data_IF_808178330086
#
_entry.id   IF_808178330086
#
_cell.length_a   1.000
_cell.length_b   1.000
_cell.length_c   1.000
_cell.angle_alpha   90.00
_cell.angle_beta   90.00
_cell.angle_gamma   90.00
#
_symmetry.space_group_name_H-M   'P 1'
#
loop_
_entity.id
_entity.type
_entity.pdbx_description
1 polymer ?
#
# COMPACT_ATOMS: atom_id res chain seq x y z
N UNK A 1 -9.04 -30.60 20.72
CA UNK A 1 -8.46 -30.09 20.26
C UNK A 1 -8.21 -30.77 18.71
N UNK A 2 -9.08 -30.92 18.04
CA UNK A 2 -8.77 -31.99 17.13
C UNK A 2 -8.38 -31.89 15.88
N UNK A 3 -7.45 -32.84 15.07
CA UNK A 3 -6.79 -32.53 14.09
C UNK A 3 -7.38 -32.33 12.30
N UNK A 4 -7.22 -31.04 12.48
CA UNK A 4 -7.88 -30.24 11.50
C UNK A 4 -6.71 -30.03 10.37
N UNK A 5 -6.54 -31.12 10.27
CA UNK A 5 -5.45 -31.25 8.71
C UNK A 5 -5.73 -30.98 7.20
N UNK A 6 -7.09 -30.74 7.56
CA UNK A 6 -7.57 -29.92 5.76
C UNK A 6 -7.94 -29.03 5.69
N UNK A 7 -8.34 -27.66 6.48
CA UNK A 7 -8.97 -26.73 6.66
C UNK A 7 -7.89 -25.67 6.42
N UNK A 8 -8.17 -24.59 5.35
CA UNK A 8 -7.30 -23.43 4.76
C UNK A 8 -6.17 -22.85 5.50
N UNK A 9 -6.50 -22.77 6.74
CA UNK A 9 -5.24 -22.21 7.47
C UNK A 9 -4.21 -22.96 8.29
N UNK A 10 -4.48 -24.53 8.35
CA UNK A 10 -3.83 -25.51 8.49
C UNK A 10 -2.93 -25.89 7.68
N UNK A 11 -3.65 -25.86 6.64
CA UNK A 11 -2.80 -26.42 4.96
C UNK A 11 -1.57 -24.91 4.49
N UNK A 12 -1.93 -24.22 5.17
CA UNK A 12 -1.06 -22.95 4.51
C UNK A 12 -0.14 -22.96 5.79
N UNK A 13 -0.09 -23.16 7.06
CA UNK A 13 0.96 -22.94 8.14
C UNK A 13 2.24 -24.27 7.59
N UNK A 14 1.27 -25.54 7.43
CA UNK A 14 2.39 -26.76 7.21
C UNK A 14 2.92 -26.50 5.98
N UNK A 15 2.89 -25.74 4.49
CA UNK A 15 2.78 -25.15 3.77
C UNK A 15 4.40 -24.39 4.31
N UNK A 16 4.05 -23.21 5.32
CA UNK A 16 5.28 -22.41 5.48
C UNK A 16 5.98 -23.02 6.65
N UNK A 17 5.89 -24.00 6.99
CA UNK A 17 6.54 -25.02 8.14
C UNK A 17 7.55 -26.18 7.16
N UNK A 18 7.12 -26.18 5.76
CA UNK A 18 8.14 -27.26 5.23
C UNK A 18 6.94 -28.64 5.09
N UNK A 19 5.89 -28.74 5.87
CA UNK A 19 5.68 -30.78 6.03
C UNK A 19 4.49 -30.79 4.70
N UNK A 20 4.32 -29.64 4.13
CA UNK A 20 3.32 -30.33 2.49
C UNK A 20 3.96 -29.43 1.56
N UNK A 21 3.91 -30.10 0.39
CA UNK A 21 3.92 -29.02 -1.03
C UNK A 21 2.49 -28.08 -0.96
N UNK A 22 3.55 -27.08 -2.40
CA UNK A 22 2.13 -26.07 -2.42
C UNK A 22 0.95 -26.67 -3.34
N UNK A 23 1.39 -28.23 -3.71
CA UNK A 23 0.46 -29.00 -4.38
C UNK A 23 -0.44 -29.55 -3.46
N UNK A 24 -0.29 -30.24 -2.94
CA UNK A 24 -1.00 -30.77 -1.95
C UNK A 24 -2.01 -30.08 -0.45
N UNK A 25 -1.31 -28.53 -0.55
CA UNK A 25 -1.77 -27.64 -0.13
C UNK A 25 -3.17 -27.61 -0.97
N UNK A 26 -2.98 -26.61 -2.39
CA UNK A 26 -3.98 -27.11 -3.12
C UNK A 26 -5.15 -27.59 -3.25
N UNK A 27 -4.72 -29.27 -3.57
CA UNK A 27 -5.80 -30.19 -3.85
C UNK A 27 -6.27 -30.45 -2.15
N UNK A 28 -5.86 -30.06 -0.50
CA UNK A 28 -6.18 -30.08 0.31
C UNK A 28 -7.58 -28.69 -0.08
N UNK A 29 -6.93 -27.69 -0.32
CA UNK A 29 -7.97 -26.26 -0.35
C UNK A 29 -9.42 -27.15 -1.36
N UNK A 30 -8.65 -27.84 -2.58
CA UNK A 30 -9.85 -28.13 -3.35
C UNK A 30 -11.12 -29.26 -3.18
N UNK A 31 -10.88 -29.41 -2.24
CA UNK A 31 -11.41 -31.11 -2.05
C UNK A 31 -12.56 -30.34 -1.25
N UNK A 32 -12.52 -29.13 -0.32
CA UNK A 32 -13.70 -28.26 -0.21
C UNK A 32 -14.98 -28.30 -1.18
N UNK A 33 -14.35 -27.98 -2.36
CA UNK A 33 -15.30 -27.83 -3.85
C UNK A 33 -15.33 -28.90 -4.78
N UNK A 34 -15.25 -30.16 -4.29
CA UNK A 34 -15.25 -30.97 -4.99
C UNK A 34 -15.72 -32.24 -4.32
N UNK A 35 -15.16 -32.31 -2.97
CA UNK A 35 -15.73 -33.62 -2.51
C UNK A 35 -17.04 -33.42 -1.41
N UNK A 36 -16.69 -32.07 -1.12
CA UNK A 36 -17.65 -31.42 -0.10
C UNK A 36 -17.38 -31.74 1.43
N UNK A 37 -15.56 -31.93 1.38
CA UNK A 37 -15.48 -31.41 2.75
C UNK A 37 -15.95 -30.11 3.53
N UNK A 38 -16.54 -30.48 4.55
CA UNK A 38 -17.19 -29.21 5.07
C UNK A 38 -16.66 -29.15 6.34
N UNK A 39 -15.76 -28.31 7.29
CA UNK A 39 -15.31 -28.12 8.59
C UNK A 39 -16.20 -27.36 8.99
N UNK A 40 -16.77 -26.92 10.42
CA UNK A 40 -17.38 -26.34 11.25
C UNK A 40 -17.21 -24.54 11.01
N UNK A 41 -16.27 -23.99 11.04
CA UNK A 41 -16.41 -22.57 9.97
C UNK A 41 -16.71 -22.67 8.70
N UNK A 42 -16.44 -23.44 7.60
CA UNK A 42 -16.63 -23.40 6.32
C UNK A 42 -17.71 -22.97 5.72
N UNK A 43 -18.97 -22.99 6.45
CA UNK A 43 -20.41 -22.45 6.24
C UNK A 43 -20.74 -21.19 7.42
N UNK A 44 -19.39 -20.75 7.45
CA UNK A 44 -19.37 -19.49 8.37
C UNK A 44 -18.55 -18.44 7.68
N UNK A 45 -17.44 -18.90 6.67
CA UNK A 45 -16.90 -17.57 6.10
C UNK A 45 -17.79 -16.48 5.48
N UNK A 46 -17.01 -15.46 5.68
CA UNK A 46 -17.20 -14.08 5.30
C UNK A 46 -16.68 -13.64 3.60
N UNK A 47 -17.19 -12.46 3.78
CA UNK A 47 -16.07 -11.79 2.94
C UNK A 47 -14.95 -10.77 3.83
N UNK A 48 -14.90 -10.96 5.12
CA UNK A 48 -13.86 -10.44 5.36
C UNK A 48 -12.75 -11.76 5.84
N UNK A 49 -13.25 -12.71 5.55
CA UNK A 49 -12.04 -13.94 5.47
C UNK A 49 -11.36 -14.06 3.77
N UNK A 50 -12.80 -14.15 2.68
CA UNK A 50 -11.89 -13.61 1.28
C UNK A 50 -10.83 -12.83 1.82
N UNK A 51 -11.06 -11.60 2.58
CA UNK A 51 -10.13 -10.39 2.12
C UNK A 51 -8.71 -10.95 3.07
N UNK A 52 -9.01 -11.39 4.09
CA UNK A 52 -7.68 -11.83 4.89
C UNK A 52 -6.81 -12.57 4.05
N UNK A 53 -7.78 -13.63 3.28
CA UNK A 53 -7.17 -15.05 2.57
C UNK A 53 -6.43 -14.09 1.37
N UNK A 54 -7.24 -13.15 0.72
CA UNK A 54 -6.41 -12.25 -0.38
C UNK A 54 -5.15 -11.91 -0.30
N UNK A 55 -4.82 -11.89 1.01
CA UNK A 55 -3.25 -11.04 1.28
C UNK A 55 -2.54 -11.98 1.55
N UNK A 56 -3.11 -12.69 2.35
CA UNK A 56 -1.92 -14.37 2.41
C UNK A 56 -1.94 -15.29 1.40
N UNK A 57 -3.16 -15.72 0.72
CA UNK A 57 -2.78 -16.52 -0.67
C UNK A 57 -4.12 -16.26 -1.53
N UNK A 58 -4.00 -15.56 -2.40
CA UNK A 58 -4.91 -15.16 -3.60
C UNK A 58 -5.43 -16.36 -3.90
N UNK A 59 -5.13 -17.84 -4.13
CA UNK A 59 -5.45 -19.00 -5.15
C UNK A 59 -6.56 -19.65 -3.61
N UNK A 60 -6.00 -19.64 -2.24
CA UNK A 60 -6.81 -19.75 -1.26
C UNK A 60 -8.39 -18.84 -0.77
N UNK A 61 -8.05 -17.77 -1.27
CA UNK A 61 -9.06 -17.01 -1.53
C UNK A 61 -10.32 -17.40 -2.72
N UNK A 62 -9.33 -17.68 -3.33
CA UNK A 62 -9.97 -18.02 -4.81
C UNK A 62 -11.09 -19.19 -4.87
N UNK A 63 -10.73 -20.16 -4.08
CA UNK A 63 -11.27 -21.49 -3.79
C UNK A 63 -12.57 -20.97 -2.59
N UNK A 64 -12.06 -20.15 -2.14
CA UNK A 64 -13.21 -19.83 -0.51
C UNK A 64 -14.50 -19.25 -1.30
N UNK A 65 -13.91 -18.05 -2.34
CA UNK A 65 -15.34 -17.96 -3.46
C UNK A 65 -15.76 -18.82 -3.87
N UNK A 66 -15.25 -19.65 -4.73
CA UNK A 66 -15.99 -20.68 -5.30
C UNK A 66 -16.39 -22.32 -4.13
N UNK A 67 -16.48 -21.95 -3.56
CA UNK A 67 -17.40 -22.62 -2.08
C UNK A 67 -18.30 -21.90 -1.90
N UNK A 68 -17.92 -20.72 -1.36
CA UNK A 68 -19.37 -19.58 -0.80
C UNK A 68 -20.30 -19.33 -2.00
N UNK A 69 -19.46 -19.13 -3.31
CA UNK A 69 -20.98 -19.43 -4.29
C UNK A 69 -21.50 -20.52 -4.79
N UNK A 70 -21.17 -21.59 -3.82
CA UNK A 70 -21.88 -22.59 -3.89
C UNK A 70 -21.33 -23.57 -5.93
N UNK A 71 -20.15 -23.10 -6.15
CA UNK A 71 -19.63 -24.05 -7.13
C UNK A 71 -19.51 -25.54 -7.04
N UNK A 72 -20.27 -26.62 -7.63
CA UNK A 72 -20.14 -27.72 -7.27
C UNK A 72 -19.44 -28.54 -8.44
N UNK A 73 -18.77 -28.98 -8.22
CA UNK A 73 -17.86 -30.05 -9.44
C UNK A 73 -17.82 -31.33 -9.31
N UNK A 74 -17.85 -32.14 -9.78
CA UNK A 74 -17.80 -33.75 -9.49
C UNK A 74 -16.27 -34.01 -9.01
N UNK A 75 -16.30 -35.21 -8.11
CA UNK A 75 -15.32 -35.27 -6.98
C UNK A 75 -14.25 -36.00 -8.19
N UNK A 76 -14.48 -36.52 -9.19
CA UNK A 76 -13.59 -37.39 -10.34
C UNK A 76 -12.91 -35.91 -10.88
N UNK A 77 -12.97 -34.95 -10.88
CA UNK A 77 -12.68 -33.77 -11.75
C UNK A 77 -11.77 -32.95 -10.54
N UNK A 78 -11.17 -33.52 -10.12
CA UNK A 78 -10.20 -32.58 -8.56
C UNK A 78 -8.44 -33.06 -9.36
N UNK A 79 -8.41 -33.71 -9.53
CA UNK A 79 -7.30 -34.28 -10.36
C UNK A 79 -6.95 -33.34 -11.79
N UNK A 80 -8.02 -32.92 -12.70
CA UNK A 80 -7.57 -32.23 -13.44
C UNK A 80 -7.85 -31.18 -13.38
N UNK A 81 -8.94 -30.49 -12.53
CA UNK A 81 -8.64 -29.28 -12.13
C UNK A 81 -7.23 -28.77 -11.23
N UNK A 82 -6.72 -29.71 -10.54
CA UNK A 82 -5.28 -29.19 -10.18
C UNK A 82 -4.19 -29.12 -11.35
N UNK A 83 -4.33 -30.07 -12.45
CA UNK A 83 -3.56 -29.82 -13.04
C UNK A 83 -3.90 -28.66 -14.24
N UNK A 84 -5.21 -27.81 -14.05
CA UNK A 84 -5.57 -26.71 -15.43
C UNK A 84 -4.70 -25.54 -14.47
N UNK A 85 -4.94 -25.83 -12.87
CA UNK A 85 -4.24 -24.41 -11.88
C UNK A 85 -2.72 -24.68 -12.00
N UNK A 86 -2.20 -25.55 -11.79
CA UNK A 86 -0.76 -25.78 -11.56
C UNK A 86 0.02 -25.31 -13.65
N UNK A 87 -1.04 -26.03 -14.08
CA UNK A 87 -0.39 -25.22 -15.63
C UNK A 87 -0.29 -23.48 -16.23
N UNK A 88 -0.77 -23.01 -14.85
CA UNK A 88 -0.86 -21.20 -15.25
C UNK A 88 0.46 -21.01 -14.62
N UNK A 89 1.74 -21.45 -14.87
CA UNK A 89 2.60 -21.76 -14.36
C UNK A 89 3.35 -19.82 -15.47
N UNK A 90 4.77 -19.21 -14.55
CA UNK A 90 5.30 -18.59 -15.37
C UNK A 90 5.41 -17.77 -17.10
N UNK A 91 5.37 -19.02 -17.66
CA UNK A 91 5.47 -19.23 -19.20
C UNK A 91 3.98 -19.63 -20.10
N UNK A 92 3.16 -19.96 -19.43
CA UNK A 92 2.08 -20.82 -19.70
C UNK A 92 1.44 -19.74 -20.35
N UNK A 93 0.65 -19.85 -21.85
CA UNK A 93 -0.38 -19.42 -22.20
C UNK A 93 -1.67 -19.77 -22.23
N UNK A 94 -3.08 -19.09 -22.55
CA UNK A 94 -4.39 -18.90 -22.83
C UNK A 94 -4.48 -20.28 -23.15
N UNK A 95 -4.30 -20.47 -24.68
CA UNK A 95 -3.92 -21.63 -25.49
C UNK A 95 -3.63 -23.03 -24.79
N UNK A 96 -2.39 -22.89 -24.03
CA UNK A 96 -1.90 -24.07 -23.22
C UNK A 96 -2.68 -24.52 -22.75
N UNK A 97 -3.23 -23.43 -21.59
CA UNK A 97 -4.71 -23.65 -20.56
C UNK A 97 -5.95 -24.21 -20.87
N UNK A 98 -5.84 -24.18 -22.18
CA UNK A 98 -7.22 -24.39 -23.09
C UNK A 98 -6.86 -25.97 -23.71
N UNK A 99 -5.78 -26.59 -23.75
CA UNK A 99 -5.28 -27.48 -24.68
C UNK A 99 -5.33 -28.30 -23.50
N UNK A 100 -4.78 -28.20 -21.79
CA UNK A 100 -5.03 -28.98 -20.50
C UNK A 100 -6.31 -29.59 -20.73
N UNK A 101 -7.38 -28.14 -20.40
CA UNK A 101 -8.69 -28.28 -20.12
C UNK A 101 -9.18 -29.00 -21.21
N UNK A 102 -8.79 -28.99 -22.52
CA UNK A 102 -10.15 -29.62 -23.10
C UNK A 102 -9.26 -31.38 -23.29
N UNK A 103 -8.21 -31.70 -22.51
CA UNK A 103 -8.17 -33.16 -22.06
C UNK A 103 -9.11 -33.65 -21.34
N UNK A 104 -9.91 -32.83 -20.65
CA UNK A 104 -11.25 -33.35 -19.48
C UNK A 104 -11.83 -34.75 -20.41
N UNK A 105 -12.00 -35.94 -19.70
CA UNK A 105 -12.75 -36.65 -19.78
C UNK A 105 -14.49 -36.49 -18.90
N UNK A 106 -15.75 -36.74 -19.46
CA UNK A 106 -16.99 -36.40 -19.06
C UNK A 106 -17.27 -34.91 -18.53
N UNK A 107 -17.20 -33.78 -18.99
CA UNK A 107 -18.07 -32.82 -18.82
C UNK A 107 -17.76 -31.65 -19.92
N UNK A 108 -18.51 -30.13 -18.96
CA UNK A 108 -18.11 -29.34 -20.24
C UNK A 108 -16.25 -28.88 -19.84
N UNK A 109 -15.93 -28.01 -20.33
CA UNK A 109 -14.88 -27.45 -20.01
C UNK A 109 -14.38 -26.47 -18.60
N UNK A 110 -13.44 -26.92 -17.55
CA UNK A 110 -13.64 -25.42 -16.45
C UNK A 110 -13.51 -24.65 -16.39
N UNK A 111 -12.66 -24.03 -17.65
CA UNK A 111 -12.13 -22.58 -17.88
C UNK A 111 -13.54 -22.26 -18.59
N UNK A 112 -14.98 -22.63 -18.76
CA UNK A 112 -16.11 -22.32 -19.05
C UNK A 112 -16.57 -21.50 -17.63
N UNK A 113 -16.52 -22.28 -16.77
CA UNK A 113 -17.07 -21.79 -15.55
C UNK A 113 -16.32 -20.89 -14.68
N UNK A 114 -16.97 -19.40 -14.89
CA UNK A 114 -16.49 -18.13 -14.29
C UNK A 114 -15.30 -18.00 -13.33
N UNK A 115 -16.11 -18.76 -12.13
CA UNK A 115 -15.72 -19.06 -11.04
C UNK A 115 -14.42 -19.34 -10.92
N UNK A 116 -14.32 -20.88 -11.31
CA UNK A 116 -12.97 -21.66 -11.85
C UNK A 116 -12.06 -20.83 -12.72
N UNK A 117 -12.38 -19.83 -13.63
CA UNK A 117 -11.64 -19.45 -14.09
C UNK A 117 -11.23 -18.00 -13.58
N UNK A 118 -11.64 -17.06 -12.41
CA UNK A 118 -11.63 -16.48 -11.94
C UNK A 118 -9.98 -17.39 -10.89
N UNK A 119 -10.33 -18.39 -10.18
CA UNK A 119 -9.49 -18.94 -9.51
C UNK A 119 -7.65 -19.33 -10.28
N UNK A 120 -8.18 -19.70 -11.82
CA UNK A 120 -6.68 -20.15 -12.57
C UNK A 120 -6.39 -18.49 -12.71
N UNK A 121 -7.29 -17.31 -12.79
CA UNK A 121 -6.34 -16.37 -13.12
C UNK A 121 -5.49 -15.79 -11.71
N UNK A 122 -6.26 -15.89 -10.45
CA UNK A 122 -5.58 -16.12 -9.40
C UNK A 122 -4.23 -16.56 -9.37
N UNK A 123 -4.12 -17.58 -9.91
CA UNK A 123 -3.33 -18.76 -9.51
C UNK A 123 -1.83 -18.20 -10.93
N UNK A 124 -2.83 -17.80 -12.00
CA UNK A 124 -1.82 -16.93 -12.90
C UNK A 124 -0.95 -15.54 -12.25
N UNK A 125 -1.46 -15.05 -11.42
CA UNK A 125 -1.15 -13.71 -10.92
C UNK A 125 0.04 -14.26 -9.67
N UNK A 126 -0.48 -15.20 -8.58
CA UNK A 126 0.49 -15.83 -8.22
C UNK A 126 1.97 -16.22 -8.76
N UNK A 127 1.54 -16.92 -10.14
CA UNK A 127 2.54 -17.19 -10.43
C UNK A 127 3.55 -16.42 -11.48
N UNK A 128 2.99 -14.78 -11.13
CA UNK A 128 3.82 -13.40 -11.95
C UNK A 128 3.34 -13.56 -13.66
N UNK A 129 2.54 -14.29 -13.91
CA UNK A 129 2.73 -14.53 -15.49
C UNK A 129 1.35 -13.65 -16.12
N UNK A 130 1.82 -12.22 -15.77
CA UNK A 130 0.90 -11.24 -16.18
C UNK A 130 0.64 -11.03 -17.70
N UNK A 131 1.54 -11.59 -18.60
CA UNK A 131 0.71 -11.80 -20.50
C UNK A 131 -0.56 -12.92 -20.06
N UNK A 132 -0.70 -13.95 -19.30
CA UNK A 132 -1.62 -15.38 -19.19
C UNK A 132 -2.95 -13.86 -18.78
N UNK A 133 -2.20 -13.49 -17.63
CA UNK A 133 -3.18 -12.66 -17.04
C UNK A 133 -4.33 -11.67 -17.62
N UNK A 134 -3.70 -11.09 -18.29
CA UNK A 134 -4.41 -9.93 -19.21
C UNK A 134 -4.60 -11.03 -20.44
N UNK A 135 -4.41 -11.86 -21.20
CA UNK A 135 -5.12 -13.28 -22.04
C UNK A 135 -5.91 -13.41 -21.49
N UNK A 136 -6.13 -13.67 -20.56
CA UNK A 136 -7.37 -14.00 -19.84
C UNK A 136 -8.52 -13.14 -19.27
N UNK A 137 -8.00 -11.81 -18.83
CA UNK A 137 -9.07 -10.77 -18.88
C UNK A 137 -9.67 -10.37 -20.26
N UNK A 138 -8.38 -10.47 -21.55
CA UNK A 138 -9.81 -9.82 -22.44
C UNK A 138 -10.16 -11.06 -23.37
N UNK A 139 -9.77 -11.99 -23.09
CA UNK A 139 -10.48 -13.55 -23.59
C UNK A 139 -12.30 -13.66 -22.98
N UNK A 140 -12.17 -12.97 -21.54
CA UNK A 140 -12.72 -12.42 -20.99
C UNK A 140 -14.40 -12.08 -21.51
N UNK A 141 -14.54 -11.79 -22.70
CA UNK A 141 -15.73 -11.16 -23.70
C UNK A 141 -17.05 -12.60 -24.05
N UNK A 142 -16.83 -13.60 -23.63
CA UNK A 142 -17.30 -14.98 -23.80
C UNK A 142 -18.22 -15.28 -22.29
N UNK A 143 -17.76 -14.91 -21.60
CA UNK A 143 -18.81 -14.55 -20.18
C UNK A 143 -20.00 -13.54 -20.03
N UNK A 144 -20.65 -13.71 -19.59
CA UNK A 144 -22.24 -12.80 -19.66
C UNK A 144 -21.89 -11.89 -18.87
N UNK A 145 -21.72 -10.41 -19.57
CA UNK A 145 -21.15 -9.23 -19.15
C UNK A 145 -22.25 -9.00 -17.67
N UNK A 146 -21.97 -8.64 -16.66
CA UNK A 146 -20.34 -8.38 -16.28
C UNK A 146 -19.73 -9.43 -15.86
N UNK A 147 -18.04 -9.11 -16.23
CA UNK A 147 -17.62 -9.84 -15.83
C UNK A 147 -17.74 -9.66 -13.71
N UNK A 148 -16.91 -10.97 -13.40
CA UNK A 148 -16.83 -10.73 -11.08
C UNK A 148 -16.73 -9.54 -10.99
N UNK A 149 -16.66 -8.67 -11.28
CA UNK A 149 -16.28 -7.29 -10.47
C UNK A 149 -17.18 -7.21 -9.55
N UNK A 150 -16.59 -6.56 -7.69
CA UNK A 150 -17.01 -6.12 -6.84
C UNK A 150 -17.56 -7.26 -5.89
N UNK A 151 -17.73 -8.36 -6.31
CA UNK A 151 -18.53 -9.54 -5.61
C UNK A 151 -17.66 -11.01 -5.07
N UNK A 152 -16.15 -10.85 -5.80
CA UNK A 152 -15.37 -11.99 -5.55
C UNK A 152 -14.11 -12.15 -4.88
N UNK A 153 -12.91 -11.51 -6.43
CA UNK A 153 -12.00 -11.46 -5.50
C UNK A 153 -10.76 -10.55 -5.66
N UNK A 154 -10.89 -9.60 -6.41
CA UNK A 154 -9.68 -8.55 -6.55
C UNK A 154 -10.17 -7.44 -6.12
N UNK A 155 -11.26 -6.89 -5.83
CA UNK A 155 -11.83 -5.53 -4.56
C UNK A 155 -12.25 -5.86 -3.31
N UNK A 156 -12.74 -6.66 -3.13
CA UNK A 156 -13.24 -6.87 -1.53
C UNK A 156 -13.44 -5.88 -0.63
N UNK A 157 -14.56 -5.33 -0.63
CA UNK A 157 -15.44 -4.29 0.21
C UNK A 157 -14.06 -3.85 1.38
N UNK A 158 -13.39 -2.94 2.25
CA UNK A 158 -12.66 -3.47 3.50
C UNK A 158 -13.35 -3.07 4.63
N UNK A 159 -13.46 -3.67 5.40
CA UNK A 159 -14.36 -3.60 6.83
C UNK A 159 -13.32 -2.40 7.33
N UNK A 160 -14.44 -0.97 7.45
CA UNK A 160 -13.96 0.37 7.93
C UNK A 160 -13.54 0.67 9.17
N UNK A 161 -13.50 -0.40 10.21
CA UNK A 161 -11.74 -0.92 11.20
C UNK A 161 -10.18 -1.31 10.84
N UNK A 162 -10.18 -1.72 9.57
CA UNK A 162 -9.01 -2.02 8.86
C UNK A 162 -8.58 -1.03 8.52
N UNK A 163 -7.27 -0.73 9.20
CA UNK A 163 -6.47 0.33 8.42
C UNK A 163 -5.92 0.67 6.92
N UNK A 164 -6.52 1.59 6.13
CA UNK A 164 -5.97 1.90 5.09
C UNK A 164 -4.97 1.42 4.30
N UNK A 165 -3.81 1.09 5.46
CA UNK A 165 -2.51 1.01 4.91
C UNK A 165 -2.56 -0.92 4.74
N UNK A 166 -3.51 -1.54 4.88
CA UNK A 166 -3.52 -3.06 4.50
C UNK A 166 -3.05 -3.44 2.83
N UNK A 167 -2.25 -2.47 1.95
CA UNK A 167 -1.18 -3.23 1.52
C UNK A 167 -0.61 -3.65 2.01
N UNK A 168 0.26 -5.25 2.37
CA UNK A 168 1.35 -5.52 2.61
C UNK A 168 3.20 -4.24 2.32
N UNK A 169 4.07 -3.57 2.78
CA UNK A 169 4.56 -2.73 2.56
C UNK A 169 6.02 -4.36 2.08
N UNK A 170 6.45 -4.28 0.49
CA UNK A 170 7.12 -4.79 0.19
C UNK A 170 8.10 -4.53 -0.73
N UNK A 171 9.08 -5.47 -1.20
CA UNK A 171 9.73 -4.55 -2.10
C UNK A 171 9.63 -4.79 -3.37
N UNK A 172 9.46 -3.77 -4.23
CA UNK A 172 8.72 -4.02 -5.86
C UNK A 172 9.50 -3.56 -6.63
N UNK A 173 10.57 -3.95 -7.53
CA UNK A 173 11.64 -3.32 -8.28
C UNK A 173 12.65 -2.40 -7.43
N UNK A 174 13.41 -3.32 -6.27
CA UNK A 174 14.28 -2.93 -5.76
C UNK A 174 13.54 -1.44 -4.97
N UNK A 175 12.56 -1.05 -4.72
CA UNK A 175 12.33 -0.09 -3.94
C UNK A 175 11.00 -0.91 -2.93
N UNK A 176 10.62 -0.03 -1.80
CA UNK A 176 9.61 -0.35 -0.88
C UNK A 176 8.78 0.29 -1.20
N UNK A 177 7.49 -0.27 -1.26
CA UNK A 177 6.58 0.33 -1.45
C UNK A 177 4.97 -0.55 -1.05
N UNK A 178 3.92 0.07 -1.27
CA UNK A 178 2.50 -0.39 -0.60
C UNK A 178 1.87 -1.33 -1.48
N UNK A 179 1.34 -2.30 -1.57
CA UNK A 179 0.62 -3.34 -2.62
C UNK A 179 -0.03 -4.23 -1.80
N UNK A 180 -0.50 -5.05 -3.09
CA UNK A 180 -1.11 -6.23 -2.85
C UNK A 180 -0.40 -7.59 -2.75
N UNK A 181 -0.53 -8.26 -1.61
CA UNK A 181 1.07 -8.83 -1.31
C UNK A 181 0.84 -9.77 -2.74
N UNK A 182 -0.31 -10.35 -3.40
CA UNK A 182 -0.45 -11.08 -4.54
C UNK A 182 0.77 -10.65 -5.87
N UNK A 183 0.94 -9.29 -5.97
CA UNK A 183 1.63 -9.26 -6.41
C UNK A 183 3.49 -8.77 -6.14
N UNK A 184 3.58 -9.70 -4.47
CA UNK A 184 5.07 -9.15 -4.18
C UNK A 184 5.86 -9.49 -5.70
N UNK A 185 7.75 -8.64 -5.75
CA UNK A 185 8.37 -8.81 -6.24
C UNK A 185 8.16 -8.99 -7.75
N UNK A 186 6.80 -8.06 -8.02
CA UNK A 186 6.13 -7.13 -9.38
C UNK A 186 7.05 -5.69 -9.38
N UNK A 187 7.43 -5.56 -10.91
CA UNK A 187 8.21 -4.44 -10.68
C UNK A 187 7.43 -3.30 -10.89
N UNK A 188 6.09 -3.02 -10.68
CA UNK A 188 5.23 -1.82 -10.55
C UNK A 188 3.96 -2.13 -9.31
N UNK A 189 4.39 -2.73 -8.46
CA UNK A 189 3.44 -3.52 -7.25
C UNK A 189 1.97 -3.77 -7.66
N UNK A 190 1.80 -3.64 -9.00
CA UNK A 190 0.76 -4.60 -10.11
C UNK A 190 -0.04 -3.02 -10.29
N UNK A 191 0.08 -2.00 -10.25
CA UNK A 191 -0.63 -0.67 -10.69
C UNK A 191 -1.22 -0.73 -12.08
N UNK A 192 -0.41 -1.06 -12.91
CA UNK A 192 -0.70 -1.44 -14.25
C UNK A 192 -1.71 -2.57 -14.01
N UNK A 193 -1.90 -3.62 -13.48
CA UNK A 193 -2.39 -4.64 -13.76
C UNK A 193 -3.92 -4.19 -13.24
N UNK A 194 -3.78 -3.48 -12.00
CA UNK A 194 -4.75 -2.56 -11.15
C UNK A 194 -5.94 -1.94 -11.87
N UNK A 195 -5.18 -1.13 -12.54
CA UNK A 195 -5.27 -0.64 -13.62
C UNK A 195 -6.06 -0.98 -14.81
N UNK A 196 -5.39 -2.14 -15.40
CA UNK A 196 -6.53 -3.02 -16.72
C UNK A 196 -7.56 -3.72 -15.57
N UNK A 197 -7.83 -4.28 -14.71
CA UNK A 197 -8.51 -4.96 -14.00
C UNK A 197 -9.64 -3.99 -13.61
N UNK A 198 -9.67 -2.89 -13.43
CA UNK A 198 -10.71 -1.88 -13.36
C UNK A 198 -11.30 -1.38 -14.54
N UNK A 199 -10.57 -1.14 -15.92
CA UNK A 199 -11.49 -0.91 -17.03
C UNK A 199 -11.45 -1.98 -17.43
N UNK A 200 -11.29 -3.19 -16.99
CA UNK A 200 -11.83 -4.43 -17.53
C UNK A 200 -13.12 -5.02 -16.92
N UNK A 201 -13.64 -4.03 -15.74
CA UNK A 201 -14.15 -4.48 -14.88
C UNK A 201 -14.56 -5.77 -13.69
N UNK A 202 -13.38 -6.23 -14.00
CA UNK A 202 -12.85 -7.57 -12.69
C UNK A 202 -12.30 -6.80 -11.30
N UNK A 203 -12.14 -5.66 -11.09
CA UNK A 203 -11.87 -4.99 -9.82
C UNK A 203 -12.48 -3.32 -10.07
N UNK A 204 -13.02 -3.31 -8.72
CA UNK A 204 -13.43 -1.94 -8.23
C UNK A 204 -12.52 -0.90 -8.21
N UNK A 205 -12.85 0.06 -8.47
CA UNK A 205 -11.87 1.38 -7.70
C UNK A 205 -11.84 1.41 -6.32
N UNK A 206 -11.62 0.99 -5.62
CA UNK A 206 -11.23 1.43 -4.13
C UNK A 206 -10.35 2.20 -3.40
N UNK A 207 -10.57 2.91 -2.07
CA UNK A 207 -10.42 4.15 -1.65
C UNK A 207 -8.54 3.80 -0.96
N UNK A 208 -8.54 2.68 -0.54
CA UNK A 208 -7.20 2.21 -0.43
C UNK A 208 -6.23 1.79 -1.31
N UNK A 209 -6.73 1.47 -3.13
CA UNK A 209 -5.89 1.46 -3.81
C UNK A 209 -4.93 2.52 -3.86
N UNK A 210 -5.33 3.79 -3.90
CA UNK A 210 -4.66 5.43 -3.87
C UNK A 210 -3.29 5.05 -3.20
N UNK A 211 -3.20 4.35 -2.08
CA UNK A 211 -1.78 4.19 -1.05
C UNK A 211 -0.85 3.39 -2.20
N UNK A 212 -1.47 2.14 -2.43
CA UNK A 212 -0.82 0.93 -3.69
C UNK A 212 -0.36 2.22 -4.82
N UNK A 213 -0.88 2.64 -5.73
CA UNK A 213 -0.88 3.81 -6.88
C UNK A 213 0.62 4.68 -6.22
N UNK A 214 0.09 5.61 -5.24
CA UNK A 214 0.88 6.85 -4.77
C UNK A 214 2.08 6.26 -4.28
N UNK A 215 2.54 5.10 -3.72
CA UNK A 215 3.59 4.49 -3.42
C UNK A 215 4.70 3.70 -4.45
N UNK A 216 4.04 3.68 -5.64
CA UNK A 216 4.54 2.52 -6.83
C UNK A 216 6.26 3.34 -7.03
N UNK A 217 6.78 2.34 -7.45
CA UNK A 217 8.13 2.32 -8.07
C UNK A 217 8.14 2.86 -9.18
N UNK A 218 7.32 2.53 -10.28
CA UNK A 218 7.26 3.00 -11.64
C UNK A 218 6.06 4.38 -11.92
N UNK A 219 6.69 5.70 -11.64
CA UNK A 219 5.80 6.53 -11.79
C UNK A 219 4.43 6.79 -12.95
N UNK A 220 4.66 5.91 -14.03
CA UNK A 220 3.59 6.10 -14.92
C UNK A 220 2.35 5.18 -14.87
N UNK A 221 3.04 3.99 -13.86
CA UNK A 221 2.33 2.90 -13.58
C UNK A 221 1.46 3.80 -12.31
N UNK A 222 2.11 4.17 -11.32
CA UNK A 222 0.95 4.94 -10.25
C UNK A 222 0.12 6.09 -10.53
N UNK A 223 0.54 6.80 -11.46
CA UNK A 223 -0.10 8.00 -11.74
C UNK A 223 -1.09 7.47 -12.72
N UNK A 224 -1.24 6.45 -13.46
CA UNK A 224 -2.16 5.49 -14.28
C UNK A 224 -3.59 5.06 -13.28
N UNK A 225 -3.09 4.60 -12.21
CA UNK A 225 -4.17 4.07 -11.65
C UNK A 225 -4.48 5.12 -10.82
N UNK A 226 -3.65 6.10 -10.11
CA UNK A 226 -4.43 7.26 -9.47
C UNK A 226 -5.32 8.31 -10.02
N UNK A 227 -5.54 8.32 -11.71
CA UNK A 227 -6.06 8.96 -12.34
C UNK A 227 -7.00 8.10 -12.37
N UNK A 228 -7.34 7.21 -12.58
CA UNK A 228 -8.46 5.55 -12.99
C UNK A 228 -9.19 6.13 -11.65
N UNK A 229 -8.55 6.00 -10.61
CA UNK A 229 -8.81 6.21 -9.20
C UNK A 229 -10.34 7.40 -9.62
N UNK A 230 -9.18 8.24 -9.42
CA UNK A 230 -9.86 9.66 -9.56
C UNK A 230 -11.06 9.82 -10.47
N UNK A 231 -10.89 9.22 -11.80
CA UNK A 231 -11.86 9.53 -12.56
C UNK A 231 -13.33 8.52 -12.51
N UNK A 232 -13.02 7.44 -11.24
CA UNK A 232 -14.16 6.71 -11.07
C UNK A 232 -15.05 6.98 -9.55
N UNK A 233 -14.34 8.25 -9.62
CA UNK A 233 -14.68 9.06 -8.27
C UNK A 233 -14.48 8.72 -6.75
N UNK A 234 -13.30 8.11 -7.19
CA UNK A 234 -12.29 8.01 -5.51
C UNK A 234 -11.49 9.33 -5.22
N UNK A 235 -11.84 9.89 -3.99
CA UNK A 235 -11.52 11.16 -3.44
C UNK A 235 -10.39 10.71 -2.76
N UNK A 236 -9.56 11.71 -3.28
CA UNK A 236 -7.84 11.28 -2.87
C UNK A 236 -7.90 11.87 -1.49
N UNK A 237 -7.04 11.15 -0.40
CA UNK A 237 -7.11 11.80 1.22
C UNK A 237 -5.64 12.09 1.50
N UNK A 238 -5.76 12.92 2.53
CA UNK A 238 -4.69 13.63 2.66
C UNK A 238 -3.37 12.32 3.00
N UNK A 239 -4.11 11.45 3.65
CA UNK A 239 -3.13 9.54 4.15
C UNK A 239 -2.10 9.78 2.64
N UNK A 240 -2.73 9.85 1.51
CA UNK A 240 -2.13 9.30 0.36
C UNK A 240 -0.68 10.31 -0.45
N UNK A 241 -0.79 11.79 -0.11
CA UNK A 241 -0.06 12.61 0.27
C UNK A 241 1.33 12.37 0.78
N UNK A 242 0.62 11.70 2.22
CA UNK A 242 2.44 11.40 3.12
C UNK A 242 2.67 10.16 2.53
N UNK A 243 1.84 9.24 1.92
CA UNK A 243 2.30 8.14 1.76
C UNK A 243 3.37 8.26 0.52
N UNK A 244 2.64 9.61 -0.35
CA UNK A 244 3.41 9.20 -1.56
C UNK A 244 4.86 10.35 -1.59
N UNK A 245 4.69 10.70 -0.06
CA UNK A 245 6.19 11.62 -0.09
C UNK A 245 7.17 10.65 0.62
N UNK A 246 6.89 10.03 1.41
CA UNK A 246 7.64 9.24 2.25
C UNK A 246 8.12 8.09 1.58
N UNK A 247 7.12 7.26 0.64
CA UNK A 247 7.47 5.83 -0.16
C UNK A 247 6.93 5.51 -1.60
N UNK A 248 6.90 6.94 -2.19
CA UNK A 248 6.53 7.07 -3.67
C UNK A 248 7.74 7.58 -3.79
N UNK A 249 7.76 7.79 -5.15
CA UNK A 249 9.10 8.30 -6.09
C UNK A 249 8.85 10.03 -6.14
N UNK A 250 9.91 10.89 -6.11
CA UNK A 250 9.42 12.89 -6.47
C UNK A 250 8.50 12.98 -7.16
N UNK A 251 8.25 12.03 -8.37
CA UNK A 251 7.66 12.53 -9.67
C UNK A 251 6.23 12.21 -9.20
N UNK A 252 5.75 11.41 -8.37
CA UNK A 252 4.38 10.94 -8.35
C UNK A 252 3.91 11.58 -7.28
N UNK A 253 4.35 12.19 -6.21
CA UNK A 253 4.24 13.34 -5.38
C UNK A 253 4.02 14.53 -5.54
N UNK A 254 4.91 15.13 -6.25
CA UNK A 254 5.13 16.34 -7.86
C UNK A 254 3.27 16.11 -8.30
N UNK A 255 3.24 15.66 -8.60
CA UNK A 255 2.89 15.33 -9.75
C UNK A 255 0.87 15.19 -9.08
N UNK A 256 0.79 14.05 -7.95
CA UNK A 256 -0.35 14.14 -7.23
C UNK A 256 -0.76 15.60 -6.44
N UNK A 257 0.17 16.91 -6.31
CA UNK A 257 0.11 17.63 -5.34
C UNK A 257 -0.88 18.49 -6.67
N UNK A 258 -0.21 18.33 -7.88
CA UNK A 258 -0.84 18.90 -9.12
C UNK A 258 -2.67 18.49 -8.82
N UNK A 259 -3.10 18.04 -8.28
CA UNK A 259 -4.32 17.46 -8.59
C UNK A 259 -5.23 17.18 -6.68
N UNK A 260 -4.16 16.60 -6.18
CA UNK A 260 -4.93 17.09 -4.56
C UNK A 260 -4.03 18.14 -3.97
N UNK A 261 -4.72 19.25 -3.51
CA UNK A 261 -4.31 20.28 -2.69
C UNK A 261 -3.52 19.76 -1.32
N UNK A 262 -3.17 20.61 -0.85
CA UNK A 262 -2.09 20.39 0.81
C UNK A 262 -3.30 20.46 1.39
N UNK A 263 -3.08 19.71 2.61
CA UNK A 263 -4.14 19.50 3.77
C UNK A 263 -4.31 20.86 4.32
N UNK A 264 -5.78 20.80 4.53
CA UNK A 264 -6.23 22.47 5.30
C UNK A 264 -6.03 22.39 6.29
N UNK A 265 -5.84 20.93 7.13
CA UNK A 265 -5.20 21.77 8.75
C UNK A 265 -3.63 21.58 8.75
N UNK A 266 -3.27 22.99 9.23
CA UNK A 266 -1.89 23.15 9.96
C UNK A 266 -1.26 22.04 10.45
N UNK A 267 -1.81 20.73 11.75
CA UNK A 267 -1.02 19.68 11.91
C UNK A 267 -0.31 19.14 10.58
N UNK A 268 -0.95 18.30 9.38
CA UNK A 268 -0.97 17.80 8.87
C UNK A 268 0.06 18.29 7.47
N UNK A 269 -0.11 19.70 7.24
CA UNK A 269 0.76 20.47 6.20
C UNK A 269 2.40 20.28 7.52
N UNK A 270 2.59 20.52 8.49
CA UNK A 270 3.34 20.53 9.26
C UNK A 270 4.17 18.92 9.17
N UNK A 271 3.51 18.09 9.48
CA UNK A 271 3.60 16.57 9.08
C UNK A 271 5.26 16.78 7.51
N UNK A 272 4.13 16.76 6.45
CA UNK A 272 4.67 17.11 5.57
C UNK A 272 6.43 17.44 5.03
N UNK A 273 6.49 18.79 5.96
CA UNK A 273 7.74 19.70 6.41
C UNK A 273 8.44 18.76 7.24
N UNK A 274 7.76 18.44 7.95
CA UNK A 274 8.97 16.97 8.74
C UNK A 274 9.37 15.94 7.70
N UNK A 275 8.81 15.65 7.24
CA UNK A 275 9.11 14.64 6.27
C UNK A 275 9.78 14.84 4.95
N UNK A 276 10.07 16.00 4.57
CA UNK A 276 11.06 16.54 3.50
C UNK A 276 12.31 17.06 4.36
N UNK A 277 12.47 17.74 5.81
CA UNK A 277 13.41 18.09 6.38
C UNK A 277 13.85 16.50 6.89
N UNK A 278 13.66 15.17 6.51
CA UNK A 278 13.74 13.92 7.10
C UNK A 278 14.49 13.18 5.66
N UNK A 279 14.38 13.52 4.65
CA UNK A 279 14.88 13.13 3.58
C UNK A 279 16.23 13.95 2.83
N UNK A 280 17.16 13.51 3.68
CA UNK A 280 18.20 14.13 3.02
C UNK A 280 18.60 15.53 2.45
N UNK A 281 19.65 15.80 2.18
CA UNK A 281 20.00 17.51 2.17
C UNK A 281 19.33 17.72 0.63
N UNK A 282 19.59 16.63 -0.62
CA UNK A 282 18.85 17.36 -1.22
C UNK A 282 17.63 17.09 -2.01
N UNK A 283 17.25 16.29 -2.00
CA UNK A 283 15.71 15.28 -1.69
C UNK A 283 14.99 16.48 -0.65
N UNK A 284 15.10 16.69 0.46
CA UNK A 284 14.52 17.08 1.47
C UNK A 284 14.45 18.98 0.75
N UNK A 285 15.57 19.67 0.06
CA UNK A 285 15.51 20.64 -0.52
C UNK A 285 14.71 20.83 -2.00
N UNK A 286 14.41 19.95 -2.88
CA UNK A 286 13.82 19.78 -3.92
C UNK A 286 12.06 19.64 -3.35
N UNK A 287 11.99 18.71 -2.13
CA UNK A 287 10.77 18.39 -1.85
C UNK A 287 10.04 19.79 -1.15
N UNK A 288 10.73 20.57 -0.29
CA UNK A 288 10.66 21.33 0.01
C UNK A 288 10.14 22.95 -0.77
N UNK A 289 10.71 22.94 -1.70
CA UNK A 289 10.47 23.83 -3.20
C UNK A 289 9.29 23.04 -3.73
N UNK A 290 8.93 21.88 -4.08
CA UNK A 290 7.74 21.26 -4.00
C UNK A 290 6.12 21.67 -3.74
N UNK A 291 6.37 21.54 -2.04
CA UNK A 291 5.34 22.38 -1.16
C UNK A 291 5.29 23.38 -1.29
N UNK A 292 6.36 24.39 -0.78
CA UNK A 292 6.32 26.25 -1.08
C UNK A 292 5.17 26.46 -2.68
N UNK A 293 6.07 25.61 -3.68
CA UNK A 293 5.35 25.50 -4.90
C UNK A 293 3.51 25.78 -5.08
N UNK A 294 3.61 24.80 -4.32
CA UNK A 294 1.64 24.30 -3.82
C UNK A 294 1.52 24.85 -2.62
N UNK A 295 1.21 25.91 -2.22
CA UNK A 295 0.88 27.31 -1.36
C UNK A 295 1.44 26.64 -0.12
N UNK A 296 2.18 26.18 0.74
CA UNK A 296 2.78 26.40 1.59
C UNK A 296 3.53 27.63 2.19
N UNK A 297 3.43 28.34 3.64
CA UNK A 297 3.53 29.66 3.59
C UNK A 297 4.56 29.81 4.41
N UNK A 298 5.09 30.52 4.73
CA UNK A 298 6.00 30.89 6.24
C UNK A 298 5.46 30.72 7.42
N UNK A 299 4.54 30.72 7.42
CA UNK A 299 3.57 30.57 8.66
C UNK A 299 3.00 29.27 8.76
N UNK A 300 3.26 27.78 8.17
CA UNK A 300 2.88 26.95 8.36
C UNK A 300 4.58 26.06 8.57
N UNK A 301 5.40 27.04 8.16
CA UNK A 301 7.27 26.56 8.45
C UNK A 301 7.29 26.34 10.07
N UNK A 302 6.87 27.60 10.33
CA UNK A 302 6.87 28.07 11.93
C UNK A 302 5.32 27.63 13.09
N UNK A 303 4.76 26.92 11.96
CA UNK A 303 3.43 26.82 12.61
C UNK A 303 3.34 25.54 13.80
N UNK A 304 3.04 25.85 15.19
CA UNK A 304 3.63 25.03 16.55
C UNK A 304 1.83 24.94 16.84
N UNK A 305 1.72 23.76 17.62
CA UNK A 305 0.19 23.41 17.72
C UNK A 305 0.26 24.42 19.89
N UNK A 306 -0.09 25.24 20.24
CA UNK A 306 -0.58 26.32 20.91
C UNK A 306 -0.69 25.80 22.39
N UNK A 307 -0.90 26.56 23.43
CA UNK A 307 -0.78 25.80 24.60
C UNK A 307 -1.94 25.69 25.19
N UNK A 308 -3.00 26.03 24.80
CA UNK A 308 -4.38 25.30 24.92
C UNK A 308 -5.05 24.05 24.39
N UNK A 309 -4.49 23.55 23.61
CA UNK A 309 -4.63 22.25 22.87
C UNK A 309 -4.57 21.04 23.90
N UNK A 310 -5.78 20.47 25.03
CA UNK A 310 -5.91 19.24 25.59
C UNK A 310 -6.92 18.29 24.42
N UNK A 311 -5.40 17.65 23.97
CA UNK A 311 -5.40 16.09 23.00
C UNK A 311 -6.23 15.16 23.38
N UNK A 312 -7.82 15.50 23.58
CA UNK A 312 -8.47 14.51 23.93
C UNK A 312 -8.17 13.17 22.80
N UNK A 313 -7.35 12.54 22.71
CA UNK A 313 -7.04 11.40 21.99
C UNK A 313 -7.64 9.95 22.69
N UNK A 314 -8.57 9.22 22.01
CA UNK A 314 -8.90 8.06 22.98
C UNK A 314 -8.01 6.98 23.26
N UNK A 315 -7.12 6.71 24.42
CA UNK A 315 -6.53 5.53 25.14
C UNK A 315 -5.00 6.83 25.97
N UNK A 316 -5.26 7.24 26.74
CA UNK A 316 -4.43 6.75 27.92
C UNK A 316 -3.00 6.75 27.81
N UNK A 317 -2.50 8.01 27.24
CA UNK A 317 -0.65 8.33 27.56
C UNK A 317 -1.24 9.82 26.91
N UNK A 318 -0.38 10.85 28.06
CA UNK A 318 -0.61 11.80 27.87
C UNK A 318 0.92 12.26 27.28
N UNK A 319 1.63 11.53 26.50
CA UNK A 319 2.64 11.80 25.65
C UNK A 319 2.47 13.37 24.99
N UNK A 320 3.10 14.39 25.29
CA UNK A 320 2.87 15.44 24.93
C UNK A 320 3.30 16.11 23.52
N UNK A 321 2.78 16.32 22.47
CA UNK A 321 2.95 16.15 21.32
C UNK A 321 4.54 17.25 20.78
N UNK A 322 5.29 16.18 20.62
CA UNK A 322 6.32 17.02 20.22
C UNK A 322 6.32 18.32 19.94
N UNK A 323 6.67 19.46 20.37
CA UNK A 323 6.77 20.70 19.53
C UNK A 323 8.47 21.21 18.53
N UNK A 324 8.40 19.82 17.83
CA UNK A 324 9.41 20.41 16.88
C UNK A 324 8.65 20.92 15.76
N UNK A 325 9.58 21.22 15.18
CA UNK A 325 9.72 21.78 13.25
C UNK A 325 10.70 21.57 12.51
N UNK A 326 9.99 21.39 11.17
CA UNK A 326 10.80 20.62 10.68
C UNK A 326 12.53 21.19 10.43
N UNK A 327 12.73 22.81 11.02
CA UNK A 327 14.41 23.28 11.35
C UNK A 327 14.96 22.20 12.19
N UNK A 328 14.36 21.82 13.59
CA UNK A 328 14.61 20.75 14.57
C UNK A 328 15.05 19.59 13.58
N UNK A 329 14.10 18.61 13.13
CA UNK A 329 14.43 17.17 12.35
C UNK A 329 15.80 17.81 11.05
N UNK A 330 16.02 18.87 10.41
CA UNK A 330 16.91 19.57 9.72
C UNK A 330 18.09 19.08 10.45
N UNK A 331 18.40 19.94 11.58
CA UNK A 331 19.39 19.88 12.48
C UNK A 331 19.72 18.81 12.82
N UNK A 332 18.98 17.83 13.51
CA UNK A 332 19.02 16.69 14.38
C UNK A 332 19.75 16.02 13.56
N UNK A 333 19.51 16.32 11.83
CA UNK A 333 19.45 15.04 10.69
C UNK A 333 21.28 15.35 9.84
N UNK A 334 21.04 16.61 10.50
CA UNK A 334 22.92 17.31 9.84
C UNK A 334 22.71 17.82 8.54
N UNK A 335 21.25 18.01 8.30
CA UNK A 335 20.94 18.67 6.46
C UNK A 335 20.92 19.65 6.28
N UNK A 336 22.62 20.37 6.27
CA UNK A 336 22.39 21.82 6.20
C UNK A 336 21.96 22.69 4.69
N UNK A 337 22.07 22.24 3.63
CA UNK A 337 21.44 22.85 2.77
C UNK A 337 19.78 22.48 3.05
N UNK A 338 18.99 21.82 4.07
CA UNK A 338 17.69 21.70 3.91
C UNK A 338 17.74 23.41 5.18
N UNK A 339 18.61 23.23 6.24
CA UNK A 339 18.31 23.88 7.15
C UNK A 339 18.79 25.49 6.60
N UNK A 340 19.71 25.72 5.30
CA UNK A 340 19.68 26.89 5.10
C UNK A 340 18.31 27.44 4.25
N UNK A 341 17.71 26.36 3.25
CA UNK A 341 16.53 26.70 2.64
C UNK A 341 15.56 27.18 4.01
N UNK A 342 15.40 26.73 4.82
CA UNK A 342 14.33 26.94 5.69
C UNK A 342 14.53 28.03 6.27
N UNK A 343 15.73 28.54 6.90
CA UNK A 343 16.03 29.90 7.17
C UNK A 343 15.74 30.93 6.42
N UNK A 344 15.94 30.23 5.17
CA UNK A 344 15.88 31.96 3.89
C UNK A 344 14.27 31.79 3.55
N UNK A 345 13.39 31.10 4.03
CA UNK A 345 11.95 31.03 4.06
C UNK A 345 11.31 31.48 5.61
N UNK A 346 12.22 31.79 6.22
CA UNK A 346 11.61 32.22 7.48
C UNK A 346 11.70 31.47 8.54
N UNK A 347 11.94 30.55 8.35
CA UNK A 347 12.26 29.76 9.85
C UNK A 347 12.77 30.07 11.16
N UNK A 348 12.08 30.04 11.98
CA UNK A 348 12.50 30.62 13.40
C UNK A 348 13.18 29.54 14.41
N UNK A 349 14.69 29.63 14.93
CA UNK A 349 15.09 28.79 15.98
C UNK A 349 14.60 29.19 17.38
N UNK A 350 13.36 28.22 17.20
CA UNK A 350 12.47 28.67 18.66
C UNK A 350 12.39 27.32 19.38
N UNK A 351 12.78 26.94 21.01
CA UNK A 351 12.80 26.00 21.34
C UNK A 351 11.43 24.91 21.03
N UNK A 352 12.05 23.68 21.35
CA UNK A 352 10.97 22.84 21.52
C UNK A 352 10.79 22.04 22.75
N UNK A 353 9.92 20.74 22.81
CA UNK A 353 9.41 20.60 24.43
C UNK A 353 10.15 19.91 25.78
N UNK A 354 11.59 20.03 24.49
CA UNK A 354 12.86 19.99 25.66
C UNK A 354 13.37 20.98 26.05
N UNK A 355 13.22 22.12 25.82
CA UNK A 355 14.04 23.75 25.73
C UNK A 355 14.98 23.08 24.88
N UNK A 356 15.03 22.69 23.96
CA UNK A 356 16.68 23.08 22.87
C UNK A 356 15.67 23.16 21.54
N UNK A 357 17.12 24.39 21.14
CA UNK A 357 16.85 24.93 19.80
C UNK A 357 17.26 23.90 18.95
N UNK A 358 17.01 24.53 17.46
CA UNK A 358 17.62 23.34 16.45
C UNK A 358 19.14 23.19 16.36
N UNK A 359 19.78 24.25 17.16
CA UNK A 359 21.54 24.53 16.74
C UNK A 359 22.12 23.63 17.84
N UNK A 360 20.65 23.50 19.27
CA UNK A 360 21.40 22.65 20.40
C UNK A 360 21.24 21.25 19.62
N UNK A 361 20.63 20.96 18.83
CA UNK A 361 20.23 19.55 18.25
C UNK A 361 21.60 19.00 17.42
N UNK A 362 21.60 19.98 16.85
CA UNK A 362 22.81 19.78 15.33
C UNK A 362 24.55 19.85 16.52
N UNK A 363 24.73 20.43 17.40
CA UNK A 363 26.15 20.18 18.10
C UNK A 363 25.56 19.11 18.91
N UNK A 364 24.33 18.46 19.38
CA UNK A 364 24.68 17.53 20.39
C UNK A 364 24.85 16.34 19.63
N UNK A 365 24.33 16.59 18.22
CA UNK A 365 24.88 15.30 17.19
C UNK A 365 26.08 15.53 16.03
N UNK A 366 26.69 16.46 16.66
CA UNK A 366 28.14 16.96 15.94
C UNK A 366 27.91 17.67 14.57
N UNK A 367 27.12 17.98 14.06
CA UNK A 367 26.40 18.43 12.76
C UNK A 367 27.61 19.81 12.45
N UNK A 368 28.57 19.78 12.46
CA UNK A 368 29.62 21.14 12.57
C UNK A 368 29.18 21.72 11.28
N UNK A 369 28.91 20.96 9.82
CA UNK A 369 28.23 21.94 8.87
C UNK A 369 27.04 23.04 8.98
N UNK A 370 26.03 21.70 10.02
CA UNK A 370 24.79 22.78 10.15
C UNK A 370 25.07 23.91 11.16
N UNK A 371 25.96 23.61 12.42
CA UNK A 371 26.39 24.82 13.08
C UNK A 371 27.27 25.86 12.15
N UNK A 372 27.55 25.93 11.51
CA UNK A 372 28.39 26.63 10.30
C UNK A 372 27.23 27.44 9.57
N UNK A 373 26.03 27.17 8.85
CA UNK A 373 24.73 27.50 8.49
C UNK A 373 24.51 28.24 9.76
N UNK A 374 24.23 28.00 11.04
CA UNK A 374 23.84 28.82 11.74
C UNK A 374 24.54 30.07 12.43
N UNK A 375 25.87 30.08 12.29
CA UNK A 375 26.89 30.65 12.01
C UNK A 375 26.93 32.12 11.23
N UNK A 376 26.39 31.24 9.75
CA UNK A 376 26.19 32.91 8.78
C UNK A 376 24.39 33.15 8.53
N UNK A 377 23.49 33.02 9.95
CA UNK A 377 22.45 33.46 10.21
C UNK A 377 22.01 33.77 11.50
N UNK A 378 22.78 34.33 12.09
CA UNK A 378 23.37 35.02 13.88
C UNK A 378 21.99 35.41 13.90
N UNK A 379 20.96 35.94 12.71
CA UNK A 379 19.78 36.85 13.42
C UNK A 379 18.28 35.70 13.82
N UNK A 380 18.72 34.76 12.86
CA UNK A 380 17.46 33.58 13.07
C UNK A 380 18.00 32.63 14.59
N UNK A 381 18.91 32.91 15.01
CA UNK A 381 19.27 32.03 16.65
C UNK A 381 18.49 32.93 17.37
N UNK A 382 17.73 32.37 18.79
CA UNK A 382 17.22 33.12 19.65
C UNK A 382 17.90 33.99 20.81
N UNK A 383 19.30 34.10 20.34
CA UNK A 383 20.21 35.37 20.83
C UNK A 383 19.76 36.93 20.69
N UNK A 384 18.25 37.10 21.26
CA UNK A 384 18.02 38.22 21.58
C UNK A 384 18.79 38.93 22.67
N UNK A 385 19.90 39.79 22.30
CA UNK A 385 20.60 40.47 22.90
C UNK A 385 20.19 41.41 24.64
N UNK A 386 18.65 41.42 24.53
CA UNK A 386 17.81 41.89 25.11
C UNK A 386 17.00 41.16 26.33
N UNK A 387 17.62 39.72 26.58
CA UNK A 387 16.93 38.41 27.77
C UNK A 387 17.83 38.46 29.06
N UNK A 388 19.07 39.24 29.00
CA UNK A 388 20.15 39.06 29.66
C UNK A 388 20.05 40.52 30.16
N UNK A 389 19.69 41.65 30.41
CA UNK A 389 19.56 42.80 30.91
C UNK A 389 18.89 42.98 31.66
N UNK A 390 17.68 42.16 32.32
CA UNK A 390 16.85 42.90 33.11
C UNK A 390 16.84 42.24 34.45
N UNK A 391 17.84 41.42 34.77
CA UNK A 391 18.25 41.00 35.85
C UNK A 391 19.46 41.33 36.60
N UNK A 392 20.05 43.03 36.25
CA UNK A 392 21.32 43.11 37.12
C UNK A 392 21.06 44.63 37.78
#
# INVERSE_FOLDING_TARGET
>A
MANDSGCFRSSSYAVQDGLISEETKLRNDLAHIFSGTRHTGDDTMTLKDINEWSELNIVSAAVIICMVQGLQLPSTALDHAVKVITSAHTAATLDDLRRVDAQTRAGPPLLDNPLFYQLVMAAALKNNNRPLFRAMMSASTTFPSPPPGHQLLFSPERHPRLPLSAGQQATFGGKSSYGHAALRGQPDNGCDLWADMIEAGWALPRAYMQIWAATSSVPSAGLRLLNLLVSRGVVLDDATLYFAQMYGTPEVFSRLLDTKPLPSDPPARQSLLHLAAHHGDVDGVRELETLFAHGISAADVNWRPGPEVPVSMPRGREDKVPYRTALHTAAERGHAGVVEWLIKHGAEATYDYHHQEPLDLARAEGHENVVAVFGRYPECTAIKPWFWKSWF
#
